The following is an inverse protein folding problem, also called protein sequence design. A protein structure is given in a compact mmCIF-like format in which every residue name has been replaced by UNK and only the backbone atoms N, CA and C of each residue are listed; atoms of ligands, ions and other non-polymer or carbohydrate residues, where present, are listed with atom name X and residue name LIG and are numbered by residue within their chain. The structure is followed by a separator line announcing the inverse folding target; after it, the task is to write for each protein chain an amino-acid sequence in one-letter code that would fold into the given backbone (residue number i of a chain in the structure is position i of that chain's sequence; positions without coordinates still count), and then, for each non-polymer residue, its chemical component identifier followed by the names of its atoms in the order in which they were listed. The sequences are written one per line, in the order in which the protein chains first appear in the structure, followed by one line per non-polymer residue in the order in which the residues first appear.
data_IF_274022125988
#
_entry.id   IF_274022125988
#
_cell.length_a   1.000
_cell.length_b   1.000
_cell.length_c   1.000
_cell.angle_alpha   90.00
_cell.angle_beta   90.00
_cell.angle_gamma   90.00
#
_symmetry.space_group_name_H-M   'P 1'
#
loop_
_entity.id
_entity.type
_entity.pdbx_description
1 polymer ?
#
# COMPACT_ATOMS: atom_id res chain seq x y z
N UNK A 1 9.05 6.82 -10.88
CA UNK A 1 7.92 8.13 -9.43
C UNK A 1 9.04 7.76 -8.24
N UNK A 2 8.96 8.75 -7.27
CA UNK A 2 10.19 9.30 -6.63
C UNK A 2 8.42 8.94 -5.11
N UNK A 3 7.46 7.85 -4.83
CA UNK A 3 6.89 7.77 -4.08
C UNK A 3 6.99 8.36 -2.50
N UNK A 4 8.12 8.98 -2.44
CA UNK A 4 8.49 9.47 -0.95
C UNK A 4 9.11 8.06 0.24
N UNK A 5 9.16 8.34 1.12
CA UNK A 5 9.53 7.53 2.65
C UNK A 5 8.16 6.22 2.92
N UNK A 6 8.32 5.07 3.10
CA UNK A 6 7.74 4.38 3.39
C UNK A 6 6.68 4.84 4.49
N UNK A 7 5.20 4.40 4.28
CA UNK A 7 4.38 5.02 5.69
C UNK A 7 4.36 3.80 6.35
N UNK A 8 4.99 2.78 6.62
CA UNK A 8 5.09 2.13 7.68
C UNK A 8 5.64 2.54 9.01
N UNK A 9 5.29 2.76 9.85
CA UNK A 9 5.71 3.61 11.21
C UNK A 9 7.21 2.69 11.78
N UNK A 10 8.02 3.35 11.68
CA UNK A 10 9.62 3.41 11.87
C UNK A 10 10.09 2.66 11.00
N UNK A 11 9.94 2.86 9.98
CA UNK A 11 10.22 2.96 8.77
C UNK A 11 11.08 4.47 7.91
N UNK A 12 12.16 4.00 7.53
CA UNK A 12 12.69 5.63 6.48
C UNK A 12 13.23 4.97 5.38
N UNK A 13 13.27 3.50 4.64
CA UNK A 13 13.29 3.36 3.59
C UNK A 13 12.57 4.20 2.79
N UNK A 14 12.98 4.43 1.29
CA UNK A 14 12.03 4.86 0.18
C UNK A 14 11.07 3.63 -0.08
N UNK A 15 9.62 4.36 -0.31
CA UNK A 15 8.48 3.72 -1.04
C UNK A 15 8.90 2.99 -2.24
N UNK A 16 8.77 2.35 -2.67
CA UNK A 16 9.06 1.62 -4.22
C UNK A 16 7.90 0.99 -4.68
N UNK A 17 6.63 1.01 -3.96
CA UNK A 17 5.59 0.41 -4.44
C UNK A 17 4.14 1.07 -3.41
N UNK A 18 3.32 1.15 -4.32
CA UNK A 18 1.66 1.97 -4.07
C UNK A 18 0.57 0.83 -3.71
N UNK A 19 -0.47 0.83 -2.51
CA UNK A 19 -1.16 0.03 -2.46
C UNK A 19 -2.33 0.78 -1.14
N UNK A 20 -2.54 -0.30 -0.73
CA UNK A 20 -3.63 -0.13 0.24
C UNK A 20 -3.50 -0.66 1.17
N UNK A 21 -4.03 -0.27 2.49
CA UNK A 21 -4.13 -1.11 3.53
C UNK A 21 -5.53 -0.95 4.33
N UNK A 22 -6.11 -1.68 4.98
CA UNK A 22 -7.33 -2.26 5.30
C UNK A 22 -7.26 -1.80 7.05
N UNK A 23 -8.18 -0.50 7.29
CA UNK A 23 -8.04 0.12 8.38
C UNK A 23 -8.82 0.85 8.29
N UNK A 24 -9.29 1.35 10.24
CA UNK A 24 -10.21 2.58 10.81
C UNK A 24 -9.24 3.82 10.97
N UNK A 25 -10.29 4.41 9.94
CA UNK A 25 -9.63 5.90 9.73
C UNK A 25 -10.53 6.51 11.37
N UNK A 26 -9.81 7.45 11.99
CA UNK A 26 -10.38 8.16 13.36
C UNK A 26 -11.50 8.65 12.77
N UNK A 27 -11.68 9.58 11.24
CA UNK A 27 -12.72 10.33 11.16
C UNK A 27 -13.66 9.46 10.33
N UNK A 28 -13.77 8.05 10.51
CA UNK A 28 -14.90 7.80 9.68
C UNK A 28 -15.18 6.59 10.46
N UNK A 29 -16.32 6.08 10.37
CA UNK A 29 -17.82 5.05 11.12
C UNK A 29 -17.11 3.74 10.81
N UNK A 30 -16.49 3.49 9.51
CA UNK A 30 -16.14 2.41 9.14
C UNK A 30 -14.95 2.35 8.65
N UNK A 31 -14.60 0.78 8.76
CA UNK A 31 -13.74 0.50 8.05
C UNK A 31 -13.09 0.49 6.68
N UNK A 32 -11.96 1.38 6.16
CA UNK A 32 -11.95 1.97 4.68
C UNK A 32 -10.63 1.57 4.35
N UNK A 33 -10.28 1.08 3.03
CA UNK A 33 -9.01 1.38 2.29
C UNK A 33 -8.40 2.53 2.29
N UNK A 34 -6.94 2.45 2.77
CA UNK A 34 -6.47 4.17 3.24
C UNK A 34 -4.99 3.44 2.29
N UNK A 35 -5.12 4.58 1.02
CA UNK A 35 -4.08 4.74 0.01
C UNK A 35 -2.80 5.13 1.15
N UNK A 36 -2.21 4.21 1.00
CA UNK A 36 0.04 4.27 1.06
C UNK A 36 1.06 3.92 -0.05
N UNK A 37 2.25 4.42 0.51
CA UNK A 37 3.10 3.94 -0.53
C UNK A 37 4.12 3.07 0.76
N UNK A 38 4.42 1.74 0.01
CA UNK A 38 5.94 1.22 1.32
C UNK A 38 7.10 0.73 0.28
N UNK A 39 8.18 0.24 1.13
CA UNK A 39 9.12 -0.41 0.34
C UNK A 39 9.23 -2.00 0.01
N UNK A 40 9.89 -2.23 -0.56
CA UNK A 40 9.43 -3.88 -0.46
C UNK A 40 9.51 -4.73 0.47
N UNK A 41 10.13 -4.28 1.81
CA UNK A 41 9.83 -4.96 2.65
C UNK A 41 8.32 -5.38 3.15
N UNK A 42 7.93 -3.90 3.79
CA UNK A 42 6.56 -3.42 3.90
C UNK A 42 6.04 -4.11 3.06
N UNK A 43 5.76 -3.72 1.79
CA UNK A 43 4.74 -4.55 0.50
C UNK A 43 4.61 -6.14 0.52
N UNK A 44 5.52 -6.34 1.08
CA UNK A 44 4.94 -8.22 1.39
C UNK A 44 4.39 -8.69 2.79
N UNK A 45 4.09 -7.71 3.11
CA UNK A 45 2.94 -7.84 4.58
C UNK A 45 1.76 -8.17 4.00
N UNK A 46 1.00 -9.06 4.89
CA UNK A 46 -0.40 -9.48 4.50
C UNK A 46 -1.51 -8.57 4.73
N UNK A 47 -1.15 -7.20 5.21
CA UNK A 47 -2.23 -6.30 5.65
C UNK A 47 -1.98 -5.02 4.40
N UNK A 48 -1.02 -5.35 3.56
CA UNK A 48 -0.44 -4.63 2.38
C UNK A 48 -1.10 -4.97 1.16
N UNK A 49 -2.30 -4.36 0.53
CA UNK A 49 -2.67 -4.46 -0.85
C UNK A 49 -1.74 -3.83 -1.79
N UNK A 50 -1.24 -4.58 -2.28
CA UNK A 50 -0.55 -4.03 -3.53
C UNK A 50 -0.87 -3.32 -4.59
N UNK A 51 -1.29 -2.00 -5.49
CA UNK A 51 -1.58 -1.38 -6.63
C UNK A 51 -1.25 -2.07 -7.53
N UNK A 52 0.06 -3.36 -7.45
CA UNK A 52 0.08 -3.84 -8.69
C UNK A 52 -0.92 -4.17 -9.77
N UNK A 53 -0.67 -3.43 -10.42
CA UNK A 53 -2.19 -3.75 -11.64
C UNK A 53 -1.68 -5.01 -11.68
N UNK A 54 -2.98 -5.51 -11.28
CA UNK A 54 -3.69 -6.50 -12.06
C UNK A 54 -3.68 -6.40 -13.75
N UNK A 55 -2.18 -6.37 -14.24
CA UNK A 55 -2.61 -6.17 -16.04
C UNK A 55 -3.05 -8.31 -15.91
N UNK A 56 -4.53 -7.97 -16.07
CA UNK A 56 -5.18 -9.00 -16.32
C UNK A 56 -4.39 -9.16 -17.69
N UNK A 57 -4.00 -10.49 -17.19
CA UNK A 57 -3.73 -11.25 -18.38
C UNK A 57 -5.28 -11.53 -19.19
N UNK A 58 -5.59 -10.89 -19.53
CA UNK A 58 -6.63 -10.87 -20.73
C UNK A 58 -6.19 -10.73 -21.93
N UNK A 59 -5.39 -11.84 -22.08
CA UNK A 59 -5.33 -12.25 -23.29
C UNK A 59 -6.40 -13.43 -23.91
N UNK A 60 -7.46 -12.62 -24.35
CA UNK A 60 -8.23 -13.41 -25.15
C UNK A 60 -7.96 -14.20 -26.09
#
# INVERSE_FOLDING_TARGET
MKLGICNFRGCWKSATTEGHIYGHSKTETKDSFIPVVACDEHAKEKDFYCYVEQKENTTK
#
